data_IF_945265049658
#
_entry.id   IF_945265049658
#
_cell.length_a   1.000
_cell.length_b   1.000
_cell.length_c   1.000
_cell.angle_alpha   90.00
_cell.angle_beta   90.00
_cell.angle_gamma   90.00
#
_symmetry.space_group_name_H-M   'P 1'
#
loop_
_entity.id
_entity.type
_entity.pdbx_description
1 polymer ?
#
# COMPACT_ATOMS: atom_id res chain seq x y z
N UNK A 1 -14.37 -7.77 0.66
CA UNK A 1 -13.33 -8.10 0.15
C UNK A 1 -13.39 -8.99 -1.21
N UNK A 2 -12.47 -8.78 -2.19
CA UNK A 2 -12.40 -9.76 -3.16
C UNK A 2 -12.75 -11.27 -2.96
N UNK A 3 -13.49 -11.73 -4.13
CA UNK A 3 -14.15 -13.31 -3.87
C UNK A 3 -13.43 -14.00 -4.60
N UNK A 4 -12.38 -14.35 -4.93
CA UNK A 4 -11.55 -14.93 -5.19
C UNK A 4 -10.26 -15.45 -5.35
N UNK A 5 -9.28 -16.42 -5.45
CA UNK A 5 -7.88 -15.63 -5.44
C UNK A 5 -7.24 -15.91 -6.77
N UNK A 6 -6.49 -15.31 -7.30
CA UNK A 6 -6.34 -15.32 -8.09
C UNK A 6 -5.57 -16.41 -8.69
N UNK A 7 -5.69 -17.40 -9.40
CA UNK A 7 -5.26 -18.92 -9.94
C UNK A 7 -4.21 -18.59 -10.70
N UNK A 8 -3.65 -17.62 -11.11
CA UNK A 8 -2.51 -17.20 -11.96
C UNK A 8 -1.07 -17.35 -11.76
N UNK A 9 -1.13 -17.07 -10.21
CA UNK A 9 -0.07 -16.90 -9.07
C UNK A 9 0.02 -18.33 -8.70
N UNK A 10 -0.96 -19.29 -8.94
CA UNK A 10 -0.50 -20.78 -8.45
C UNK A 10 0.75 -21.62 -8.78
N UNK A 11 1.55 -21.10 -10.05
CA UNK A 11 2.49 -21.41 -10.23
C UNK A 11 4.05 -20.60 -9.54
N UNK A 12 3.30 -19.76 -9.02
CA UNK A 12 4.88 -18.87 -8.61
C UNK A 12 5.72 -19.35 -7.50
N UNK A 13 6.67 -19.55 -8.16
CA UNK A 13 7.76 -20.54 -6.95
C UNK A 13 8.01 -19.65 -5.30
N UNK A 14 7.36 -20.33 -4.76
CA UNK A 14 7.36 -20.00 -2.89
C UNK A 14 8.81 -20.29 -2.34
N UNK A 15 9.52 -19.25 -1.40
CA UNK A 15 10.33 -19.75 -0.56
C UNK A 15 10.57 -20.68 0.70
N UNK A 16 11.44 -21.21 1.15
CA UNK A 16 11.10 -22.45 1.87
C UNK A 16 11.72 -21.35 2.95
N UNK A 17 12.49 -20.48 3.22
CA UNK A 17 13.06 -19.84 4.49
C UNK A 17 11.87 -18.56 4.83
N UNK A 18 10.88 -18.67 4.58
CA UNK A 18 9.91 -17.18 4.88
C UNK A 18 8.97 -17.63 5.88
N UNK A 19 8.27 -16.37 6.75
CA UNK A 19 7.30 -16.93 7.66
C UNK A 19 5.82 -16.92 6.99
N UNK A 20 5.03 -18.12 7.28
CA UNK A 20 4.59 -18.76 6.95
C UNK A 20 2.71 -18.39 8.10
N UNK A 21 3.03 -17.68 8.75
CA UNK A 21 1.94 -16.93 9.64
C UNK A 21 2.31 -15.76 10.72
N UNK A 22 1.69 -15.09 11.49
CA UNK A 22 1.86 -14.15 11.94
C UNK A 22 2.42 -14.52 13.30
N UNK A 23 3.95 -13.58 13.28
CA UNK A 23 4.65 -13.50 14.58
C UNK A 23 3.84 -13.57 16.05
N UNK A 24 4.37 -13.97 17.39
CA UNK A 24 3.69 -13.78 18.08
C UNK A 24 5.09 -12.28 18.42
N UNK A 25 4.39 -11.33 19.38
CA UNK A 25 5.50 -10.40 19.83
C UNK A 25 6.61 -10.44 20.70
N UNK A 26 7.37 -11.83 21.05
CA UNK A 26 8.13 -12.39 21.35
C UNK A 26 9.01 -12.36 20.41
N UNK A 27 8.65 -13.24 18.89
CA UNK A 27 9.33 -13.72 18.11
C UNK A 27 10.25 -12.46 17.32
N UNK A 28 9.31 -10.79 17.22
CA UNK A 28 9.81 -9.88 16.89
C UNK A 28 11.19 -9.38 17.45
N UNK A 29 12.55 -9.48 16.55
CA UNK A 29 13.38 -8.57 17.19
C UNK A 29 14.15 -7.75 16.20
N UNK A 30 14.41 -6.43 17.20
CA UNK A 30 14.88 -5.23 16.25
C UNK A 30 16.72 -5.68 15.97
N UNK A 31 17.24 -5.12 14.73
CA UNK A 31 18.34 -5.56 15.00
C UNK A 31 18.34 -5.65 13.16
N UNK A 32 19.48 -5.48 12.32
CA UNK A 32 19.88 -5.46 10.97
C UNK A 32 19.09 -6.30 9.75
N UNK A 33 19.07 -6.50 8.96
CA UNK A 33 18.79 -7.56 8.23
C UNK A 33 19.61 -8.79 8.57
N UNK A 34 18.86 -10.14 8.48
CA UNK A 34 19.74 -11.11 8.41
C UNK A 34 20.67 -11.67 7.10
N UNK A 35 22.00 -12.07 7.22
CA UNK A 35 22.11 -12.57 5.81
C UNK A 35 21.15 -13.76 5.15
N UNK A 36 20.73 -13.28 4.24
CA UNK A 36 19.74 -14.44 3.20
C UNK A 36 20.30 -14.89 2.08
N UNK A 37 20.29 -16.26 1.60
CA UNK A 37 20.51 -16.87 0.19
C UNK A 37 19.82 -16.97 -0.56
N UNK A 38 18.51 -15.94 0.09
CA UNK A 38 17.25 -15.90 -0.63
C UNK A 38 17.77 -14.74 -2.48
N UNK A 39 17.48 -15.30 -3.55
CA UNK A 39 17.65 -14.67 -4.60
C UNK A 39 16.61 -14.89 -5.72
N UNK A 40 16.23 -13.45 -6.19
CA UNK A 40 14.82 -13.47 -6.77
C UNK A 40 16.39 -13.11 -8.64
N UNK A 41 15.55 -13.68 -9.28
CA UNK A 41 16.34 -13.56 -10.80
C UNK A 41 15.25 -12.13 -11.66
N UNK A 42 16.55 -10.87 -11.11
CA UNK A 42 15.74 -9.71 -11.36
C UNK A 42 15.72 -9.29 -12.71
N UNK A 43 16.27 -10.17 -13.84
CA UNK A 43 16.01 -10.38 -15.02
C UNK A 43 15.02 -11.48 -16.10
N UNK A 44 14.36 -11.54 -15.17
CA UNK A 44 12.95 -11.97 -15.38
C UNK A 44 11.50 -10.86 -15.13
N UNK A 45 12.18 -9.84 -14.56
CA UNK A 45 11.04 -9.10 -14.27
C UNK A 45 11.14 -7.86 -15.14
N UNK A 46 10.22 -6.76 -15.20
CA UNK A 46 10.11 -5.58 -16.27
C UNK A 46 11.31 -4.60 -15.49
N UNK A 47 11.94 -3.66 -16.47
CA UNK A 47 12.32 -2.30 -15.76
C UNK A 47 12.09 -1.84 -14.33
N UNK A 48 12.69 -1.54 -13.54
CA UNK A 48 12.45 -0.21 -12.28
C UNK A 48 11.62 0.99 -13.42
N UNK A 49 10.71 1.42 -12.74
CA UNK A 49 10.29 2.85 -13.00
C UNK A 49 10.07 2.85 -14.39
N UNK A 50 9.48 1.53 -14.44
CA UNK A 50 8.56 1.90 -16.37
C UNK A 50 7.64 0.96 -16.40
N UNK A 51 6.69 1.17 -17.51
CA UNK A 51 5.23 0.25 -17.15
C UNK A 51 5.88 -1.01 -18.00
N UNK A 52 5.31 -1.76 -17.37
CA UNK A 52 5.92 -3.05 -17.98
C UNK A 52 4.67 -3.21 -19.37
N UNK A 53 6.17 -4.31 -20.23
CA UNK A 53 5.23 -4.67 -21.29
C UNK A 53 3.83 -5.78 -20.74
N UNK A 54 2.76 -5.32 -21.84
CA UNK A 54 1.36 -6.05 -21.75
C UNK A 54 1.43 -7.50 -22.47
N UNK A 55 2.59 -7.75 -23.12
CA UNK A 55 3.12 -9.00 -24.35
C UNK A 55 3.35 -10.15 -23.21
N UNK A 56 3.48 -9.78 -22.34
CA UNK A 56 4.39 -10.87 -21.53
C UNK A 56 3.10 -12.12 -21.54
N UNK A 57 3.59 -13.47 -21.52
CA UNK A 57 2.70 -14.48 -21.78
C UNK A 57 1.71 -14.51 -20.30
N UNK A 58 2.47 -14.18 -19.20
CA UNK A 58 2.03 -14.34 -17.80
C UNK A 58 1.29 -13.32 -17.38
N UNK A 59 0.98 -12.05 -18.26
CA UNK A 59 0.17 -10.66 -18.57
C UNK A 59 -0.49 -11.02 -19.34
N UNK A 60 -0.72 -11.55 -20.59
CA UNK A 60 -1.30 -12.11 -21.58
C UNK A 60 -2.86 -13.70 -20.98
N UNK A 61 -2.10 -13.85 -19.96
CA UNK A 61 -3.10 -15.06 -19.47
C UNK A 61 -3.72 -14.34 -18.53
N UNK A 62 -3.32 -13.58 -17.33
CA UNK A 62 -4.40 -12.20 -16.81
C UNK A 62 -5.44 -11.18 -17.60
N UNK A 63 -4.68 -10.59 -18.25
CA UNK A 63 -5.50 -10.08 -19.46
C UNK A 63 -7.07 -10.83 -20.24
N UNK A 64 -6.42 -12.08 -20.22
CA UNK A 64 -7.80 -13.11 -20.92
C UNK A 64 -8.83 -13.71 -19.69
N UNK A 65 -8.35 -13.41 -18.20
CA UNK A 65 -9.22 -13.63 -17.54
C UNK A 65 -10.47 -12.49 -16.96
N UNK A 66 -9.96 -11.50 -17.34
CA UNK A 66 -10.78 -9.79 -17.10
C UNK A 66 -12.05 -10.52 -17.69
N UNK A 67 -13.43 -10.15 -16.76
CA UNK A 67 -14.12 -9.54 -17.34
C UNK A 67 -14.64 -8.75 -18.22
N UNK A 68 -13.65 -8.30 -19.03
CA UNK A 68 -13.75 -6.71 -19.72
C UNK A 68 -15.32 -6.37 -19.66
N UNK A 69 -16.53 -6.65 -19.65
CA UNK A 69 -18.08 -6.49 -19.59
C UNK A 69 -18.17 -5.45 -18.61
N UNK A 70 -17.44 -5.68 -17.18
CA UNK A 70 -17.73 -4.97 -16.40
C UNK A 70 -17.17 -4.17 -16.04
N UNK A 71 -15.80 -3.49 -16.95
CA UNK A 71 -14.72 -2.35 -16.98
C UNK A 71 -15.65 -1.17 -17.63
N UNK A 72 -15.14 0.01 -16.96
CA UNK A 72 -16.11 1.02 -17.52
C UNK A 72 -15.32 1.42 -18.68
N UNK A 73 -16.16 1.96 -19.47
CA UNK A 73 -15.41 2.45 -20.90
C UNK A 73 -14.93 4.12 -20.80
N UNK A 74 -14.72 4.49 -19.97
CA UNK A 74 -13.90 5.83 -19.73
C UNK A 74 -12.77 6.16 -19.88
N UNK A 75 -12.71 7.31 -20.99
CA UNK A 75 -11.68 7.54 -21.48
C UNK A 75 -10.04 7.49 -20.67
N UNK A 76 -8.70 6.96 -21.10
CA UNK A 76 -7.54 7.43 -20.62
C UNK A 76 -7.66 8.89 -20.41
N UNK A 77 -6.65 8.85 -19.18
CA UNK A 77 -6.52 10.38 -18.87
C UNK A 77 -5.37 10.80 -19.33
N UNK A 78 -5.01 11.72 -19.02
CA UNK A 78 -3.72 12.54 -19.59
C UNK A 78 -2.97 12.85 -18.65
N UNK A 79 -1.80 13.31 -18.62
CA UNK A 79 -0.48 13.34 -17.46
C UNK A 79 -0.05 14.30 -18.77
N UNK A 80 0.01 15.77 -17.84
CA UNK A 80 0.98 16.62 -18.56
C UNK A 80 2.23 17.19 -17.66
N UNK A 81 3.23 16.78 -17.56
CA UNK A 81 4.33 17.55 -16.68
C UNK A 81 3.88 17.06 -15.13
N UNK A 82 3.48 16.00 -15.37
CA UNK A 82 3.89 15.45 -14.11
C UNK A 82 2.30 15.39 -12.98
N UNK A 83 1.15 16.10 -13.74
CA UNK A 83 0.16 16.27 -13.36
C UNK A 83 -1.24 15.75 -14.32
N UNK A 84 -2.11 15.47 -13.59
CA UNK A 84 -3.58 14.87 -14.97
C UNK A 84 -4.19 16.46 -15.25
N UNK A 85 -4.28 16.14 -16.31
CA UNK A 85 -4.74 17.37 -17.16
C UNK A 85 -6.29 17.20 -17.40
N UNK A 86 -6.76 18.47 -16.30
CA UNK A 86 -7.98 18.60 -16.19
C UNK A 86 -8.47 19.58 -17.21
N UNK A 87 -7.97 20.09 -17.83
CA UNK A 87 -8.78 20.83 -19.33
C UNK A 87 -9.78 20.35 -19.83
N UNK A 88 -10.91 20.91 -19.64
CA UNK A 88 -12.05 20.82 -20.43
C UNK A 88 -12.79 19.43 -20.13
N UNK A 89 -12.43 18.87 -18.53
CA UNK A 89 -13.27 17.86 -17.73
C UNK A 89 -14.04 18.27 -17.14
N UNK A 90 -15.34 17.65 -17.80
CA UNK A 90 -16.61 17.59 -17.00
C UNK A 90 -16.35 16.36 -16.53
N UNK A 91 -16.30 17.38 -14.47
CA UNK A 91 -17.27 16.62 -13.60
C UNK A 91 -18.28 16.27 -13.44
N UNK A 92 -19.19 16.34 -13.83
CA UNK A 92 -20.67 16.45 -13.33
C UNK A 92 -21.34 15.30 -14.48
N UNK A 93 -20.53 15.20 -15.47
CA UNK A 93 -21.05 14.72 -17.02
C UNK A 93 -20.01 13.08 -16.99
N UNK A 94 -18.99 12.99 -15.53
CA UNK A 94 -17.94 11.49 -15.55
C UNK A 94 -18.96 10.07 -15.28
N UNK A 95 -19.04 9.60 -16.02
CA UNK A 95 -19.55 8.42 -16.08
C UNK A 95 -19.03 7.25 -14.26
N UNK A 96 -17.72 7.62 -14.09
CA UNK A 96 -16.83 6.93 -13.36
C UNK A 96 -16.95 7.74 -11.51
N UNK A 97 -16.66 6.95 -10.45
CA UNK A 97 -16.23 7.27 -9.63
C UNK A 97 -14.68 8.11 -9.86
N UNK A 98 -14.07 9.20 -10.13
CA UNK A 98 -12.40 9.60 -10.44
C UNK A 98 -11.94 10.04 -9.21
N UNK A 99 -11.35 9.82 -8.39
CA UNK A 99 -10.90 9.83 -7.24
C UNK A 99 -9.67 11.42 -7.28
N UNK A 100 -8.92 11.32 -8.41
CA UNK A 100 -8.48 12.54 -8.35
C UNK A 100 -8.83 14.39 -8.96
N UNK A 101 -9.99 13.57 -9.66
CA UNK A 101 -10.97 14.96 -9.33
C UNK A 101 -11.90 15.49 -8.57
N UNK A 102 -12.17 14.50 -7.15
CA UNK A 102 -13.18 14.98 -6.69
C UNK A 102 -13.38 13.97 -5.24
N UNK A 103 -12.31 13.58 -5.24
CA UNK A 103 -11.72 12.29 -3.82
C UNK A 103 -12.93 11.37 -3.73
N UNK A 104 -13.78 11.20 -4.87
CA UNK A 104 -14.92 10.71 -4.85
C UNK A 104 -14.17 8.94 -4.61
N UNK A 105 -14.70 8.14 -3.33
CA UNK A 105 -14.50 6.89 -3.05
C UNK A 105 -15.79 6.22 -2.95
N UNK A 106 -16.82 6.11 -3.81
CA UNK A 106 -17.50 5.52 -3.78
C UNK A 106 -18.07 4.81 -5.35
N UNK A 107 -17.60 4.22 -5.63
CA UNK A 107 -17.65 3.97 -7.01
C UNK A 107 -18.82 3.95 -7.53
N UNK A 108 -19.57 4.14 -8.94
CA UNK A 108 -20.95 4.42 -9.70
C UNK A 108 -21.13 2.64 -9.93
N UNK A 109 -20.11 2.02 -10.18
CA UNK A 109 -20.46 0.64 -11.02
C UNK A 109 -21.09 0.06 -9.84
N UNK A 110 -22.55 -0.66 -10.37
CA UNK A 110 -23.13 -1.10 -9.00
C UNK A 110 -22.08 -2.68 -8.31
N UNK A 111 -21.03 -3.02 -8.75
CA UNK A 111 -20.60 -4.61 -8.63
C UNK A 111 -19.19 -4.28 -7.72
N UNK A 112 -18.72 -2.79 -7.61
CA UNK A 112 -18.01 -2.58 -7.16
C UNK A 112 -18.12 -1.95 -5.21
N UNK A 113 -17.46 -2.46 -4.89
CA UNK A 113 -17.66 -1.86 -3.27
C UNK A 113 -16.78 -0.55 -2.98
N UNK A 114 -17.37 0.47 -2.04
CA UNK A 114 -16.60 1.36 -1.54
C UNK A 114 -14.99 1.31 -1.67
N UNK A 115 -14.38 2.11 -1.75
CA UNK A 115 -12.72 2.02 -1.18
C UNK A 115 -12.93 2.30 0.29
N UNK A 116 -11.62 1.42 0.87
CA UNK A 116 -11.34 1.21 2.19
C UNK A 116 -10.60 2.73 2.23
N UNK A 117 -11.43 3.45 3.14
CA UNK A 117 -10.81 4.86 3.64
C UNK A 117 -10.71 5.47 4.63
N UNK A 118 -11.32 4.94 5.67
CA UNK A 118 -11.84 5.14 7.27
C UNK A 118 -11.62 3.93 7.72
N UNK A 119 -11.57 3.66 9.49
CA UNK A 119 -11.98 2.89 9.93
C UNK A 119 -13.29 2.54 10.65
N UNK A 120 -13.63 1.78 10.84
CA UNK A 120 -15.67 1.89 11.29
C UNK A 120 -15.68 2.28 12.79
N UNK A 121 -14.17 1.86 13.59
CA UNK A 121 -14.71 2.27 15.12
C UNK A 121 -14.05 3.77 15.60
N UNK A 122 -14.72 5.07 15.76
CA UNK A 122 -13.66 6.14 16.82
C UNK A 122 -12.40 5.67 17.04
N UNK A 123 -11.98 6.62 16.99
CA UNK A 123 -10.07 6.30 17.75
C UNK A 123 -9.16 5.09 16.88
N UNK A 124 -9.62 4.51 16.35
CA UNK A 124 -8.95 3.72 15.69
C UNK A 124 -8.13 4.26 14.65
N UNK A 125 -6.47 4.00 14.22
CA UNK A 125 -5.58 4.95 13.84
C UNK A 125 -5.28 3.64 12.55
N UNK A 126 -5.83 3.45 11.51
CA UNK A 126 -5.38 2.69 10.11
C UNK A 126 -4.01 3.12 9.63
N UNK A 127 -2.59 2.80 10.10
CA UNK A 127 -1.59 3.07 10.23
C UNK A 127 -1.16 2.11 8.81
N UNK A 128 -0.48 3.26 8.05
CA UNK A 128 0.37 2.92 6.90
C UNK A 128 1.48 3.75 6.04
N UNK A 129 2.26 2.98 5.33
CA UNK A 129 3.79 3.76 4.58
C UNK A 129 3.35 2.78 3.50
N UNK A 130 3.54 3.90 2.43
CA UNK A 130 4.18 3.94 0.91
C UNK A 130 5.34 3.94 0.10
N UNK A 131 5.22 3.34 -0.67
CA UNK A 131 6.39 3.23 -1.32
C UNK A 131 7.69 2.55 -1.01
N UNK A 132 7.27 1.52 0.07
CA UNK A 132 8.39 0.82 0.42
C UNK A 132 8.65 -0.66 -0.47
N UNK A 133 9.31 -1.92 0.19
CA UNK A 133 10.40 -1.20 1.04
C UNK A 133 11.27 -0.52 0.51
N UNK A 134 12.08 0.71 1.77
CA UNK A 134 12.73 1.66 1.58
C UNK A 134 13.75 1.09 0.70
N UNK A 135 13.93 2.29 -0.20
CA UNK A 135 15.69 2.43 -1.26
C UNK A 135 16.76 3.38 -0.69
N UNK A 136 17.92 3.31 -0.92
CA UNK A 136 18.77 3.78 -0.52
C UNK A 136 19.15 4.22 -1.73
N UNK A 137 18.87 5.91 -1.53
CA UNK A 137 18.92 7.01 -2.81
C UNK A 137 20.42 6.98 -2.67
N UNK A 138 21.22 7.36 -1.81
CA UNK A 138 22.24 7.39 -2.10
C UNK A 138 23.45 5.87 -1.74
N UNK A 139 24.74 5.75 -1.77
CA UNK A 139 25.41 4.33 -1.63
C UNK A 139 26.58 4.79 -0.55
N UNK A 140 26.27 6.00 0.27
CA UNK A 140 26.88 6.84 1.15
C UNK A 140 26.90 5.44 2.53
N UNK A 141 28.22 5.06 3.11
CA UNK A 141 28.35 4.09 4.27
C UNK A 141 27.47 4.21 4.85
N UNK A 142 27.40 5.54 6.08
CA UNK A 142 26.77 6.14 6.63
C UNK A 142 25.02 5.66 5.95
N UNK A 143 24.59 6.23 4.64
CA UNK A 143 23.71 6.21 4.46
C UNK A 143 22.72 4.59 4.35
N UNK A 144 23.43 3.78 4.02
CA UNK A 144 23.50 2.02 4.33
C UNK A 144 23.16 1.80 5.68
N UNK A 145 23.77 3.06 7.03
CA UNK A 145 23.56 1.81 7.64
C UNK A 145 22.33 2.50 8.54
N UNK A 146 21.81 3.91 7.86
CA UNK A 146 20.28 3.99 8.18
C UNK A 146 19.17 3.62 7.96
N UNK A 147 19.64 2.33 6.54
CA UNK A 147 18.51 1.91 5.43
C UNK A 147 18.25 0.57 5.71
N UNK A 148 16.86 -0.11 5.95
CA UNK A 148 16.80 -1.24 5.97
C UNK A 148 17.09 -2.20 7.09
N UNK A 149 16.38 -2.17 8.15
CA UNK A 149 14.84 -1.93 8.53
C UNK A 149 14.83 -0.91 9.73
N UNK A 150 15.52 0.25 9.52
CA UNK A 150 15.03 1.58 10.41
C UNK A 150 13.53 1.58 10.85
N UNK A 151 12.69 1.28 9.97
CA UNK A 151 11.60 1.42 10.19
C UNK A 151 11.02 0.20 10.98
N UNK A 152 11.35 -0.69 10.41
CA UNK A 152 10.91 -2.36 11.30
C UNK A 152 11.51 -2.13 12.55
N UNK A 153 12.22 -1.92 12.48
CA UNK A 153 12.84 -1.85 14.17
C UNK A 153 12.84 -0.87 15.12
N UNK A 154 12.35 0.56 14.26
CA UNK A 154 11.15 1.52 15.14
C UNK A 154 10.16 0.96 15.59
N UNK A 155 9.46 0.95 14.88
CA UNK A 155 8.06 -0.26 14.64
C UNK A 155 7.78 -1.05 15.94
N UNK A 156 9.05 -1.87 15.80
CA UNK A 156 9.32 -3.37 16.75
C UNK A 156 9.98 -2.24 18.44
N UNK A 157 10.22 -1.64 18.01
CA UNK A 157 10.72 -0.93 19.72
C UNK A 157 9.82 0.18 20.27
N UNK A 158 8.84 0.56 19.43
CA UNK A 158 7.64 1.01 19.58
C UNK A 158 6.28 0.52 19.79
N UNK A 159 6.56 -0.38 20.84
CA UNK A 159 5.67 -1.47 21.04
C UNK A 159 5.00 -2.57 20.42
N UNK A 160 5.71 -2.82 19.55
CA UNK A 160 5.73 -4.24 18.75
C UNK A 160 4.91 -3.03 17.50
N UNK A 161 4.34 -2.01 17.45
CA UNK A 161 3.51 -1.67 16.55
C UNK A 161 3.69 -2.43 15.17
N UNK A 162 2.62 -2.47 14.62
CA UNK A 162 1.93 -2.48 13.01
C UNK A 162 1.57 -2.21 11.95
N UNK A 163 2.05 -2.18 11.03
CA UNK A 163 1.75 -0.96 9.84
C UNK A 163 1.02 -1.86 8.73
N UNK A 164 0.06 -1.51 7.66
CA UNK A 164 -0.10 -1.83 6.77
C UNK A 164 0.97 -1.05 5.75
N UNK A 165 1.58 -2.13 4.26
CA UNK A 165 2.92 -1.39 3.92
C UNK A 165 2.63 -1.44 2.52
N UNK A 166 2.73 -0.55 1.40
CA UNK A 166 2.17 -0.57 0.34
C UNK A 166 3.35 -0.70 -0.71
N UNK A 167 3.67 -1.84 -1.46
CA UNK A 167 4.59 -1.91 -2.13
C UNK A 167 4.79 -1.50 -3.59
N UNK A 168 5.87 -1.01 -3.99
CA UNK A 168 5.86 -1.18 -5.74
C UNK A 168 7.12 -2.37 -5.54
N UNK A 169 6.59 -2.96 -6.85
CA UNK A 169 6.93 -4.47 -7.09
C UNK A 169 8.72 -3.96 -7.71
N UNK A 170 9.25 -2.88 -8.20
CA UNK A 170 10.21 -2.92 -8.54
C UNK A 170 11.70 -2.46 -7.08
N UNK A 171 10.76 -2.05 -6.38
CA UNK A 171 11.54 -1.94 -4.96
C UNK A 171 11.53 -3.26 -4.44
N UNK A 172 10.35 -4.51 -4.13
CA UNK A 172 10.32 -5.82 -3.66
C UNK A 172 11.47 -6.78 -4.09
N UNK A 173 11.40 -6.92 -5.40
CA UNK A 173 12.30 -7.38 -6.21
C UNK A 173 13.87 -7.24 -5.70
N UNK A 174 14.03 -5.83 -5.76
CA UNK A 174 15.66 -4.96 -5.09
C UNK A 174 15.81 -4.83 -3.82
N UNK A 175 14.83 -5.14 -3.02
CA UNK A 175 15.00 -5.66 -1.05
C UNK A 175 14.26 -6.26 -0.83
N UNK A 176 14.44 -7.35 -1.16
CA UNK A 176 13.73 -8.68 -0.98
C UNK A 176 13.54 -9.32 0.74
N UNK A 177 15.20 -9.12 0.89
CA UNK A 177 15.28 -9.39 2.86
C UNK A 177 14.75 -8.80 3.32
N UNK A 178 14.13 -7.30 2.98
CA UNK A 178 13.44 -6.10 3.88
C UNK A 178 11.62 -6.41 3.44
N UNK A 179 11.27 -7.05 2.14
CA UNK A 179 9.92 -7.18 2.36
C UNK A 179 9.38 -8.98 3.11
N UNK A 180 10.55 -9.55 2.98
CA UNK A 180 10.56 -10.67 3.54
C UNK A 180 10.47 -10.21 5.33
N UNK A 181 11.54 -9.53 5.85
CA UNK A 181 11.79 -9.07 7.17
C UNK A 181 10.22 -8.48 7.61
N UNK A 182 10.16 -7.62 6.83
CA UNK A 182 8.31 -6.59 7.71
C UNK A 182 6.90 -7.67 7.42
N UNK A 183 6.87 -8.81 6.12
CA UNK A 183 6.38 -9.80 6.50
C UNK A 183 6.14 -10.47 7.84
N UNK A 184 7.87 -10.71 8.56
CA UNK A 184 8.06 -11.67 9.26
C UNK A 184 7.92 -11.11 10.92
N UNK A 185 8.17 -9.89 10.83
CA UNK A 185 7.10 -8.93 12.00
C UNK A 185 5.82 -8.32 12.12
N UNK A 186 5.28 -9.17 10.88
CA UNK A 186 3.86 -9.15 11.67
C UNK A 186 2.68 -8.34 10.86
N UNK A 187 3.58 -7.37 9.30
CA UNK A 187 2.90 -5.89 8.98
C UNK A 187 2.50 -6.63 7.61
N UNK A 188 1.23 -5.64 7.57
CA UNK A 188 0.32 -6.74 6.35
C UNK A 188 0.98 -5.57 4.62
N UNK A 189 1.28 -6.70 3.89
CA UNK A 189 1.81 -6.22 2.65
C UNK A 189 0.69 -6.03 1.73
N UNK A 190 0.25 -4.86 0.45
CA UNK A 190 0.01 -4.41 -0.06
C UNK A 190 0.19 -4.16 -1.11
N UNK A 191 -0.21 -4.11 -2.77
CA UNK A 191 0.29 -3.91 -3.80
C UNK A 191 0.49 -2.16 -3.94
N UNK A 192 1.56 -1.90 -4.44
CA UNK A 192 1.55 -0.27 -4.52
C UNK A 192 2.03 0.17 -6.39
N UNK A 193 1.46 -0.87 -7.60
CA UNK A 193 1.78 -1.06 -8.71
C UNK A 193 2.99 -0.93 -9.09
N UNK A 194 3.76 -1.73 -10.17
CA UNK A 194 5.31 -2.40 -10.20
C UNK A 194 6.47 -0.44 -10.48
N UNK A 195 5.41 0.17 -11.72
CA UNK A 195 6.30 1.52 -11.79
C UNK A 195 5.84 3.02 -10.84
N UNK A 196 4.84 2.79 -10.40
CA UNK A 196 4.04 3.79 -9.91
C UNK A 196 3.83 5.00 -10.59
N UNK A 197 2.90 4.74 -11.44
CA UNK A 197 2.11 5.59 -12.60
C UNK A 197 0.98 5.58 -11.93
N UNK A 198 0.38 7.35 -12.76
CA UNK A 198 -1.07 7.11 -12.41
C UNK A 198 -1.77 6.76 -13.19
N UNK A 199 -2.75 5.98 -12.59
CA UNK A 199 -3.07 4.45 -13.47
C UNK A 199 -4.23 4.83 -13.85
N UNK A 200 -5.04 5.76 -13.85
CA UNK A 200 -6.33 6.28 -14.98
C UNK A 200 -5.44 6.73 -16.27
N UNK A 201 -4.38 6.86 -16.10
CA UNK A 201 -3.86 7.61 -17.22
C UNK A 201 -2.88 6.18 -18.42
N UNK A 202 -2.89 5.26 -17.62
CA UNK A 202 -3.03 3.62 -18.61
C UNK A 202 -4.26 2.97 -18.89
N UNK A 203 -3.67 2.21 -20.15
CA UNK A 203 -4.50 1.49 -20.72
C UNK A 203 -4.91 0.41 -19.91
N UNK A 204 -5.84 -0.43 -19.92
CA UNK A 204 -6.65 -1.40 -19.18
C UNK A 204 -6.00 -2.54 -18.83
N UNK A 205 -4.66 -2.83 -19.65
CA UNK A 205 -3.90 -4.01 -19.89
C UNK A 205 -2.84 -3.15 -19.77
N UNK A 206 -1.91 -2.35 -19.09
CA UNK A 206 -1.31 -1.99 -18.77
C UNK A 206 -1.04 -1.92 -16.89
N UNK A 207 -2.87 -1.72 -16.77
CA UNK A 207 -3.33 -1.57 -15.43
C UNK A 207 -3.07 -2.86 -15.20
N UNK A 208 -3.33 -4.20 -16.05
CA UNK A 208 -3.09 -5.71 -15.34
C UNK A 208 -1.90 -6.10 -15.37
N UNK A 209 -0.98 -5.19 -16.13
CA UNK A 209 0.17 -5.77 -16.47
C UNK A 209 1.15 -5.02 -14.99
N UNK A 210 1.03 -3.65 -14.50
CA UNK A 210 1.31 -2.56 -13.31
C UNK A 210 0.77 -3.09 -11.82
N UNK A 211 -0.28 -4.24 -11.86
CA UNK A 211 -0.90 -4.85 -10.93
C UNK A 211 0.01 -6.24 -10.77
N UNK A 212 0.00 -6.93 -11.69
CA UNK A 212 0.65 -8.45 -12.06
C UNK A 212 1.78 -8.28 -11.47
N UNK A 213 2.39 -8.18 -12.28
CA UNK A 213 4.10 -7.69 -11.62
C UNK A 213 4.13 -7.75 -10.52
N UNK A 214 3.97 -6.61 -9.95
CA UNK A 214 3.58 -6.38 -8.16
C UNK A 214 3.95 -7.59 -7.22
N UNK A 215 2.41 -8.16 -8.03
CA UNK A 215 1.50 -9.52 -7.06
C UNK A 215 2.67 -10.65 -7.04
N UNK A 216 3.00 -10.60 -7.99
CA UNK A 216 3.74 -11.89 -8.60
C UNK A 216 5.20 -11.47 -7.69
N UNK A 217 5.50 -10.32 -7.56
CA UNK A 217 7.18 -9.68 -6.82
C UNK A 217 6.97 -10.34 -5.55
N UNK A 218 5.77 -10.01 -4.86
CA UNK A 218 5.23 -9.65 -3.49
C UNK A 218 5.35 -11.20 -2.64
N UNK A 219 4.55 -12.58 -4.31
CA UNK A 219 4.18 -13.66 -3.83
C UNK A 219 5.92 -14.44 -4.05
N UNK A 220 6.93 -14.21 -4.76
CA UNK A 220 8.13 -15.05 -5.23
C UNK A 220 9.26 -14.79 -3.77
N UNK A 221 8.31 -13.33 -3.68
CA UNK A 221 9.53 -12.68 -2.27
C UNK A 221 9.16 -12.97 -0.89
N UNK A 222 8.07 -13.32 -0.67
CA UNK A 222 7.20 -13.30 0.27
C UNK A 222 6.43 -14.85 1.02
N UNK A 223 6.09 -15.60 0.04
CA UNK A 223 5.11 -16.67 -0.17
C UNK A 223 3.88 -16.34 -0.19
N UNK A 224 2.77 -14.53 -0.01
CA UNK A 224 1.86 -14.78 0.22
C UNK A 224 1.54 -13.87 -0.74
N UNK A 225 -0.01 -13.90 -1.27
CA UNK A 225 -0.68 -13.54 -2.19
C UNK A 225 -1.29 -12.21 -1.96
N UNK A 226 -1.41 -10.98 -1.69
CA UNK A 226 -1.76 -9.84 -0.95
C UNK A 226 -3.62 -10.18 -1.54
N UNK A 227 -4.05 -9.37 -0.52
CA UNK A 227 -5.20 -9.07 -1.03
C UNK A 227 -6.05 -7.64 -1.19
N UNK A 228 -5.10 -6.75 -1.07
CA UNK A 228 -5.10 -5.31 -0.89
C UNK A 228 -4.10 -4.49 -2.14
N UNK A 229 -4.66 -3.28 -2.44
CA UNK A 229 -3.37 -2.32 -2.84
C UNK A 229 -3.97 -1.03 -3.03
N UNK A 230 -3.25 -0.05 -3.32
CA UNK A 230 -3.21 1.34 -3.21
C UNK A 230 -2.77 2.31 -4.46
N UNK A 231 -3.34 2.90 -5.18
CA UNK A 231 -3.17 3.82 -6.49
C UNK A 231 -2.33 4.47 -5.58
N UNK A 232 -1.04 4.77 -6.58
CA UNK A 232 -0.36 5.95 -6.59
C UNK A 232 -1.08 7.22 -6.70
N UNK A 233 -1.00 8.40 -6.33
CA UNK A 233 -0.99 9.67 -6.17
C UNK A 233 -2.51 9.52 -6.06
N UNK A 234 -3.12 8.80 -5.35
CA UNK A 234 -4.66 8.39 -4.98
C UNK A 234 -5.83 7.84 -6.29
N UNK A 235 -4.76 8.08 -7.70
CA UNK A 235 -5.61 7.82 -8.84
C UNK A 235 -6.38 6.55 -9.27
N UNK A 236 -7.64 6.76 -9.12
CA UNK A 236 -8.13 5.49 -9.28
C UNK A 236 -9.84 6.31 -9.89
N UNK A 237 -10.29 5.29 -11.21
CA UNK A 237 -11.66 5.63 -11.30
C UNK A 237 -12.31 4.21 -11.39
N UNK A 238 -13.33 4.29 -11.23
CA UNK A 238 -14.34 2.28 -11.71
C UNK A 238 -13.60 1.67 -12.71
N UNK A 239 -13.24 1.94 -13.68
CA UNK A 239 -12.28 1.20 -14.97
C UNK A 239 -11.11 0.42 -13.96
N UNK A 240 -10.26 1.48 -13.38
CA UNK A 240 -9.23 0.89 -12.57
C UNK A 240 -9.69 0.30 -11.45
N UNK A 241 -10.68 0.11 -10.76
CA UNK A 241 -10.99 -0.29 -9.21
C UNK A 241 -11.78 -1.79 -10.22
N UNK A 242 -12.42 -1.83 -11.26
CA UNK A 242 -12.74 -3.02 -11.35
C UNK A 242 -12.23 -4.44 -12.17
N UNK A 243 -10.84 -3.62 -12.59
CA UNK A 243 -9.55 -3.96 -12.84
C UNK A 243 -9.33 -4.70 -11.89
N UNK A 244 -8.85 -4.20 -10.24
CA UNK A 244 -8.05 -4.40 -9.33
C UNK A 244 -8.89 -5.49 -8.97
N UNK A 245 -10.15 -5.40 -8.79
CA UNK A 245 -11.14 -6.78 -7.99
C UNK A 245 -11.70 -7.61 -8.39
N UNK A 246 -11.23 -7.69 -10.22
CA UNK A 246 -11.13 -8.90 -10.66
C UNK A 246 -9.95 -9.74 -10.70
N UNK A 247 -9.10 -8.86 -10.04
CA UNK A 247 -7.25 -9.27 -9.89
C UNK A 247 -7.46 -9.83 -8.56
N UNK A 248 -8.37 -9.44 -7.73
CA UNK A 248 -8.28 -10.00 -6.77
C UNK A 248 -8.09 -9.24 -5.30
N UNK A 249 -8.23 -7.74 -5.54
CA UNK A 249 -7.28 -6.89 -4.60
C UNK A 249 -8.46 -5.75 -4.49
N UNK A 250 -8.41 -5.07 -3.06
CA UNK A 250 -9.18 -3.90 -2.44
C UNK A 250 -8.65 -2.88 -2.92
N UNK A 251 -9.33 -1.88 -3.51
CA UNK A 251 -8.82 -0.29 -3.31
C UNK A 251 -8.42 0.08 -1.67
N UNK A 252 -7.58 0.19 -1.34
CA UNK A 252 -7.36 1.22 0.08
C UNK A 252 -6.82 2.70 -0.19
N UNK A 253 -7.13 3.62 -0.30
CA UNK A 253 -6.89 5.19 -0.29
C UNK A 253 -6.71 5.24 1.63
N UNK A 254 -6.90 6.78 1.59
CA UNK A 254 -6.92 7.49 3.08
C UNK A 254 -7.99 8.27 2.96
N UNK A 255 -7.98 9.28 4.42
CA UNK A 255 -8.48 9.95 4.52
C UNK A 255 -7.68 10.73 5.71
N UNK A 256 -6.70 10.67 6.31
CA UNK A 256 -5.61 11.49 6.80
C UNK A 256 -4.01 11.52 6.39
N UNK A 257 -4.07 12.45 4.77
CA UNK A 257 -2.61 12.91 4.36
C UNK A 257 -1.95 13.79 5.45
N UNK A 258 -0.22 12.78 5.68
CA UNK A 258 0.63 13.78 6.30
C UNK A 258 0.92 14.47 5.55
N UNK A 259 1.19 14.67 4.38
CA UNK A 259 1.80 15.64 3.42
C UNK A 259 3.14 15.02 3.65
N UNK A 260 3.94 14.53 4.33
CA UNK A 260 5.13 14.00 4.54
C UNK A 260 6.21 13.90 2.81
N UNK A 261 5.61 13.55 1.76
CA UNK A 261 5.80 13.29 0.74
C UNK A 261 6.13 15.02 0.01
N UNK A 262 5.53 15.68 0.68
CA UNK A 262 6.21 17.41 -0.08
C UNK A 262 7.47 17.50 1.03
N UNK A 263 7.62 17.17 1.62
CA UNK A 263 8.90 17.50 2.44
C UNK A 263 10.03 18.19 1.69
N UNK A 264 10.57 19.12 2.70
CA UNK A 264 12.07 19.73 2.01
C UNK A 264 13.10 18.78 1.77
N UNK A 265 13.76 17.97 1.19
CA UNK A 265 14.67 17.01 1.06
C UNK A 265 14.73 15.57 0.23
N UNK A 266 12.78 15.36 0.38
CA UNK A 266 12.88 14.08 -0.35
C UNK A 266 12.58 14.24 -1.88
N UNK A 267 12.70 13.28 -2.61
CA UNK A 267 12.91 12.79 -4.21
C UNK A 267 11.96 13.72 -4.60
N UNK A 268 12.15 14.63 -5.51
CA UNK A 268 11.14 15.09 -6.31
C UNK A 268 11.17 16.73 -5.59
N UNK A 269 11.80 17.15 -4.86
CA UNK A 269 11.69 18.14 -4.50
C UNK A 269 10.57 18.99 -4.13
N UNK A 270 10.25 18.36 -2.54
CA UNK A 270 9.13 18.65 -2.04
C UNK A 270 9.38 20.37 -1.01
N UNK A 271 8.47 20.85 -1.05
CA UNK A 271 8.02 22.61 -0.52
C UNK A 271 7.76 23.16 1.21
N UNK A 272 7.34 21.75 1.87
CA UNK A 272 6.99 21.59 3.37
C UNK A 272 8.19 21.45 4.10
N UNK A 273 8.35 22.56 4.96
CA UNK A 273 9.20 22.15 6.62
C UNK A 273 8.50 20.56 7.32
N UNK A 274 9.68 20.48 8.31
CA UNK A 274 9.21 19.41 9.13
C UNK A 274 7.99 19.91 10.29
N UNK A 275 8.27 21.26 10.72
CA UNK A 275 6.92 22.25 11.16
C UNK A 275 5.50 21.92 10.51
N UNK A 276 5.75 22.50 9.23
CA UNK A 276 4.24 22.44 9.30
C UNK A 276 3.57 20.73 8.91
N UNK A 277 4.45 19.82 7.86
CA UNK A 277 3.87 18.47 8.41
C UNK A 277 3.73 18.10 10.32
N UNK A 278 4.52 18.55 10.62
CA UNK A 278 3.99 18.26 12.49
C UNK A 278 2.68 18.57 12.61
N UNK A 279 2.54 20.37 12.22
CA UNK A 279 1.24 21.13 12.52
C UNK A 279 -0.19 20.08 11.90
N UNK A 280 0.66 19.74 10.96
CA UNK A 280 -0.79 18.47 10.58
C UNK A 280 -1.45 17.48 11.55
N UNK A 281 -0.15 16.50 12.49
CA UNK A 281 -0.52 15.70 13.22
C UNK A 281 -1.27 16.30 14.18
N UNK A 282 -0.61 17.59 14.58
CA UNK A 282 -1.03 17.66 15.76
C UNK A 282 -2.75 18.47 15.98
N UNK A 283 -2.69 18.51 14.94
CA UNK A 283 -4.43 19.30 14.80
C UNK A 283 -5.33 18.03 14.52
N UNK A 284 -4.59 16.86 13.74
CA UNK A 284 -5.67 15.85 14.10
C UNK A 284 -5.34 15.03 15.74
N UNK A 285 -4.14 15.15 16.47
CA UNK A 285 -4.26 14.38 18.02
C UNK A 285 -5.08 15.76 18.48
N UNK A 286 -5.03 16.72 18.77
CA UNK A 286 -5.75 17.89 18.98
C UNK A 286 -7.77 17.62 19.20
N UNK A 287 -7.72 17.70 17.94
CA UNK A 287 -9.37 17.51 17.15
C UNK A 287 -10.03 15.89 17.86
N UNK A 288 -9.19 14.76 18.06
CA UNK A 288 -9.70 13.58 18.74
C UNK A 288 -9.78 13.84 20.37
N UNK A 289 -8.63 14.59 20.84
CA UNK A 289 -8.60 14.91 22.10
C UNK A 289 -9.91 15.65 22.81
N UNK A 290 -10.20 16.98 21.55
CA UNK A 290 -11.27 17.80 21.81
C UNK A 290 -12.93 16.89 21.21
N UNK A 291 -13.06 15.58 21.18
CA UNK A 291 -13.94 15.19 20.84
C UNK A 291 -14.80 15.75 19.80
N UNK A 292 -13.65 16.18 18.60
CA UNK A 292 -14.24 16.88 16.72
C UNK A 292 -13.62 16.19 16.17
N UNK A 293 -13.80 14.92 16.29
CA UNK A 293 -13.29 13.62 14.89
C UNK A 293 -12.82 12.51 15.43
N UNK A 294 -14.40 11.93 15.70
CA UNK A 294 -14.68 10.82 16.71
C UNK A 294 -16.28 9.73 15.93
N UNK A 295 -16.41 10.40 14.59
CA UNK A 295 -17.62 9.69 13.94
C UNK A 295 -17.30 8.34 13.25
N UNK A 296 -15.64 8.39 12.78
CA UNK A 296 -15.22 6.95 12.65
C UNK A 296 -13.49 7.01 13.12
N UNK A 297 -12.74 5.72 12.68
CA UNK A 297 -12.00 5.97 12.98
C UNK A 297 -10.98 6.36 11.75
N UNK A 298 -9.26 6.48 11.32
CA UNK A 298 -8.84 6.93 10.08
C UNK A 298 -8.12 6.08 9.54
N UNK A 299 -7.67 5.59 8.42
CA UNK A 299 -6.72 5.26 7.73
C UNK A 299 -5.30 6.84 6.92
N UNK A 300 -4.22 6.65 7.52
CA UNK A 300 -3.26 6.97 7.21
C UNK A 300 -2.59 7.09 6.10
N UNK A 301 -1.97 8.21 5.51
CA UNK A 301 -1.11 7.99 4.30
C UNK A 301 0.11 8.66 4.94
N UNK A 302 1.37 7.58 4.47
CA UNK A 302 2.75 8.24 5.27
C UNK A 302 3.61 7.35 4.15
N UNK A 303 4.61 7.80 4.11
CA UNK A 303 5.75 7.26 3.34
C UNK A 303 7.38 6.44 4.02
N UNK A 304 7.82 5.36 3.25
CA UNK A 304 9.09 5.11 3.99
C UNK A 304 10.04 4.92 2.63
N UNK A 305 10.22 5.59 2.21
CA UNK A 305 11.10 5.79 0.52
C UNK A 305 11.89 6.58 1.36
N UNK A 306 12.40 7.76 1.57
CA UNK A 306 13.27 8.84 2.13
C UNK A 306 13.35 9.17 3.72
N UNK A 307 14.36 9.42 4.14
CA UNK A 307 14.86 9.66 5.72
C UNK A 307 13.77 10.58 6.09
N UNK A 308 13.63 11.80 5.41
CA UNK A 308 12.93 12.60 6.06
C UNK A 308 11.54 12.04 6.40
N UNK A 309 10.58 11.14 5.27
CA UNK A 309 9.54 10.36 5.80
C UNK A 309 9.46 9.92 7.32
N UNK A 310 10.73 9.13 6.60
CA UNK A 310 10.96 7.93 8.22
C UNK A 310 11.49 8.74 9.41
N UNK A 311 11.52 10.26 9.44
CA UNK A 311 11.78 11.32 10.67
C UNK A 311 10.72 11.64 11.23
N UNK A 312 9.52 11.58 10.33
CA UNK A 312 7.89 12.22 10.35
C UNK A 312 7.10 10.49 11.40
N UNK A 313 7.59 9.72 10.90
CA UNK A 313 6.97 8.17 11.99
C UNK A 313 7.76 7.90 12.95
N UNK A 314 9.05 8.79 13.00
CA UNK A 314 9.57 8.44 14.53
C UNK A 314 8.92 9.67 14.99
N UNK A 315 8.74 10.66 15.19
CA UNK A 315 8.42 11.79 15.80
C UNK A 315 7.08 11.71 16.33
N UNK A 316 6.13 11.30 15.51
CA UNK A 316 5.14 11.40 15.20
C UNK A 316 4.08 10.04 15.93
N UNK A 317 4.48 8.87 15.50
CA UNK A 317 3.39 7.68 15.90
C UNK A 317 3.57 7.23 17.24
N UNK A 318 4.41 7.40 18.39
CA UNK A 318 4.14 7.67 19.71
C UNK A 318 3.14 8.45 20.24
N UNK A 319 2.98 9.82 19.77
CA UNK A 319 1.99 10.83 19.89
C UNK A 319 0.70 10.41 19.24
N UNK A 320 0.90 10.07 18.25
CA UNK A 320 -0.47 9.00 18.05
C UNK A 320 -0.84 8.15 18.33
N UNK A 321 -0.08 6.75 18.82
CA UNK A 321 -0.94 6.22 19.85
C UNK A 321 -0.98 6.49 21.48
N UNK A 322 -0.39 7.72 22.01
CA UNK A 322 -1.33 8.48 22.79
C UNK A 322 -2.57 8.74 23.09
N UNK A 323 -2.99 8.68 21.69
CA UNK A 323 -4.46 9.67 21.38
C UNK A 323 -5.61 8.50 20.34
N UNK A 324 -5.21 7.41 19.69
CA UNK A 324 -5.84 6.42 19.06
C UNK A 324 -4.97 5.27 19.11
N UNK A 325 -5.95 4.21 19.22
CA UNK A 325 -5.36 2.99 19.13
C UNK A 325 -5.17 2.74 17.03
N UNK A 326 -3.69 2.67 17.23
CA UNK A 326 -2.83 2.51 16.12
C UNK A 326 -2.65 1.23 15.95
N UNK A 327 -3.58 1.12 14.88
CA UNK A 327 -3.38 -0.52 14.43
C UNK A 327 -3.06 -0.45 12.47
N UNK A 328 -2.69 -1.76 11.94
CA UNK A 328 -3.04 -2.15 10.19
C UNK A 328 -4.20 -1.53 10.41
N UNK A 329 -4.37 -1.40 8.95
CA UNK A 329 -5.94 -1.25 8.15
C UNK A 329 -6.79 -2.66 8.32
N UNK A 330 -6.62 -3.26 7.97
CA UNK A 330 -6.69 -5.05 7.99
C UNK A 330 -7.39 -5.02 9.00
N UNK A 331 -6.39 -4.74 10.35
CA UNK A 331 -6.93 -5.01 11.44
C UNK A 331 -8.06 -3.60 12.19
N UNK A 332 -7.90 -2.69 11.84
CA UNK A 332 -8.96 -1.72 12.17
C UNK A 332 -10.14 -1.83 11.05
N UNK A 333 -10.46 -2.26 10.10
CA UNK A 333 -11.74 -2.86 9.22
C UNK A 333 -12.11 -4.07 10.04
N UNK A 334 -11.88 -4.82 10.23
CA UNK A 334 -12.30 -6.23 10.90
C UNK A 334 -12.47 -6.95 9.57
N UNK A 335 -10.83 -6.81 8.89
CA UNK A 335 -10.65 -8.14 7.97
C UNK A 335 -9.75 -8.83 8.54
N UNK A 336 -9.73 -10.55 8.86
CA UNK A 336 -8.65 -11.20 9.59
C UNK A 336 -7.77 -11.70 8.39
N UNK A 337 -8.29 -11.66 7.24
CA UNK A 337 -7.36 -12.40 6.19
C UNK A 337 -6.92 -11.62 5.47
N UNK A 338 -5.83 -10.65 5.64
CA UNK A 338 -5.22 -10.22 4.55
C UNK A 338 -3.99 -10.51 3.38
N UNK A 339 -4.22 -12.07 3.57
CA UNK A 339 -3.86 -12.64 2.22
C UNK A 339 -4.50 -13.42 1.95
N UNK A 340 -4.41 -14.48 0.72
CA UNK A 340 -5.52 -15.86 0.43
C UNK A 340 -4.94 -16.61 0.80
N UNK A 341 -3.99 -17.22 1.47
CA UNK A 341 -3.16 -18.23 2.32
C UNK A 341 -3.76 -18.21 3.71
N UNK A 342 -4.34 -18.95 4.01
CA UNK A 342 -5.31 -19.48 4.82
C UNK A 342 -4.62 -19.39 6.51
N UNK A 343 -3.48 -19.83 6.60
CA UNK A 343 -2.24 -20.03 7.70
C UNK A 343 -2.06 -18.49 7.65
N UNK A 344 -2.42 -17.47 7.13
CA UNK A 344 -2.28 -15.86 7.58
C UNK A 344 -3.54 -15.27 8.03
N UNK A 345 -3.97 -15.72 9.43
CA UNK A 345 -4.92 -15.14 10.07
C UNK A 345 -4.53 -14.26 11.15
N UNK A 346 -4.84 -12.56 11.38
CA UNK A 346 -4.93 -12.53 12.17
C UNK A 346 -5.00 -12.47 13.81
N UNK A 347 -3.89 -12.68 14.36
CA UNK A 347 -4.14 -13.07 16.04
C UNK A 347 -4.98 -12.32 16.89
N UNK A 348 -6.24 -11.81 16.82
CA UNK A 348 -7.34 -11.07 17.52
C UNK A 348 -7.56 -11.88 18.05
N UNK A 349 -7.74 -11.11 19.62
CA UNK A 349 -8.52 -11.71 21.04
C UNK A 349 -10.26 -12.36 20.68
N UNK A 350 -10.22 -13.09 20.92
CA UNK A 350 -12.10 -13.34 20.48
C UNK A 350 -12.66 -12.10 21.10
N UNK A 351 -13.62 -11.90 20.18
CA UNK A 351 -14.67 -10.56 20.50
C UNK A 351 -14.15 -9.45 19.89
N UNK A 352 -13.23 -9.02 19.33
CA UNK A 352 -12.95 -8.48 19.00
C UNK A 352 -14.04 -7.35 17.83
N UNK A 353 -14.53 -8.10 17.00
CA UNK A 353 -15.32 -7.85 15.66
C UNK A 353 -16.90 -9.15 16.32
N UNK A 354 -17.30 -8.64 17.52
CA UNK A 354 -18.75 -8.99 17.52
C UNK A 354 -19.77 -8.21 17.15
N UNK A 355 -19.75 -8.00 15.90
CA UNK A 355 -20.60 -6.92 15.47
C UNK A 355 -20.58 -6.83 13.73
N UNK A 356 -20.41 -8.12 13.28
CA UNK A 356 -21.09 -7.81 11.92
C UNK A 356 -22.40 -8.20 11.19
#
# INVERSE_FOLDING_TARGET
MPVSSPTWLSSVPIPTNVATKFPTDQAIIPGPLAPSDFHINKKTYPAANKVPSVDHPEVQKVIGSIDWTKVSKSPIRKVVDWSLDLTGYDYLGDPDCWSSSSLCRYPKALDLPEDVHECPNSGDWGLSYDDGPFRAWTTSPEDKAWESPRLYNFLATTGNQKATLFYVGHNVINFPVAAQRALADGHTLCAHTWSHKQMTSLTNEEVVAELYWTMKAIKETTGVTTRCWRPPYGDVDDRVRSIAWQMGLRTIVWDRDSNDWDLNGVPGGGHLSKLEVGKIFEKWISRMANRQDRDTGHVSLEHENNREALAVAEEWLPRLQNQFNVVPIHECIGDPNPYWEANWKFPWPAGKFNGS
#
